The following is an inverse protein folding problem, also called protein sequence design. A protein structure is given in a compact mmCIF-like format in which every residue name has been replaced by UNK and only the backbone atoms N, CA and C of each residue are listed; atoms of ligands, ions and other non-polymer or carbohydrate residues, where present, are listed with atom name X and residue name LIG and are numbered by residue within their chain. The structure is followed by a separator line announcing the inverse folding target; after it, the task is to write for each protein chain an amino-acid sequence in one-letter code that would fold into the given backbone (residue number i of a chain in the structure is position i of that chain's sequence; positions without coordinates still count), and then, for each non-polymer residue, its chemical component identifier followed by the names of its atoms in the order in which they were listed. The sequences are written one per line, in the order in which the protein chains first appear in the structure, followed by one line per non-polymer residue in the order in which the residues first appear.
data_IF_508751827994
#
_entry.id   IF_508751827994
#
_cell.length_a   1.000
_cell.length_b   1.000
_cell.length_c   1.000
_cell.angle_alpha   90.00
_cell.angle_beta   90.00
_cell.angle_gamma   90.00
#
_symmetry.space_group_name_H-M   'P 1'
#
loop_
_entity.id
_entity.type
_entity.pdbx_description
1 polymer ?
#
# COMPACT_ATOMS: atom_id res chain seq x y z
N UNK A 1 -3.00 6.86 4.84
CA UNK A 1 -4.10 6.85 4.17
C UNK A 1 -4.05 8.06 2.64
N UNK A 2 -3.73 8.77 3.37
CA UNK A 2 -3.81 10.31 2.60
C UNK A 2 -3.11 9.95 0.83
N UNK A 3 -1.78 9.30 1.35
CA UNK A 3 -0.43 8.89 0.34
C UNK A 3 -0.89 8.14 -1.15
N UNK A 4 -1.90 7.11 -0.43
CA UNK A 4 -2.43 6.01 -1.48
C UNK A 4 -3.98 6.90 -2.23
N UNK A 5 -4.20 7.49 -1.44
CA UNK A 5 -5.93 8.20 -1.90
C UNK A 5 -5.40 9.16 -2.92
N UNK A 6 -4.24 10.27 -2.78
CA UNK A 6 -3.86 10.80 -4.35
C UNK A 6 -2.52 10.37 -5.04
N UNK A 7 -2.40 8.98 -4.72
CA UNK A 7 -1.87 8.28 -5.95
C UNK A 7 -2.40 7.61 -6.83
N UNK A 8 -3.39 6.89 -6.38
CA UNK A 8 -4.20 6.17 -7.21
C UNK A 8 -5.75 6.70 -6.69
N UNK A 9 -5.92 7.70 -6.62
CA UNK A 9 -7.43 8.46 -6.99
C UNK A 9 -8.13 7.55 -6.37
N UNK A 10 -7.98 6.57 -5.00
CA UNK A 10 -8.90 5.72 -4.61
C UNK A 10 -9.60 6.53 -3.07
N UNK A 11 -10.97 5.62 -2.52
CA UNK A 11 -11.69 6.44 -1.30
C UNK A 11 -10.88 5.66 0.04
N UNK A 12 -11.01 6.50 0.88
CA UNK A 12 -10.48 6.26 2.20
C UNK A 12 -10.57 4.54 2.61
N UNK A 13 -11.36 3.52 2.46
CA UNK A 13 -11.60 2.89 2.59
C UNK A 13 -11.08 1.83 2.05
N UNK A 14 -10.76 1.61 0.99
CA UNK A 14 -9.74 1.38 -0.27
C UNK A 14 -8.52 1.11 0.07
N UNK A 15 -8.14 2.33 0.57
CA UNK A 15 -6.63 2.66 1.16
C UNK A 15 -6.63 1.63 2.30
N UNK A 16 -7.24 1.81 3.34
CA UNK A 16 -7.71 0.83 4.51
C UNK A 16 -7.03 -0.06 4.47
N UNK A 17 -8.18 -0.92 3.39
CA UNK A 17 -8.22 -2.45 3.25
C UNK A 17 -6.80 -2.68 2.25
N UNK A 18 -6.52 -1.97 1.55
CA UNK A 18 -4.96 -2.43 0.49
C UNK A 18 -3.69 -2.29 1.88
N UNK A 19 -3.97 -1.44 2.41
CA UNK A 19 -2.91 -1.44 3.95
C UNK A 19 -3.35 -2.82 4.63
N UNK A 20 -4.32 -2.79 5.33
CA UNK A 20 -4.53 -3.93 5.81
C UNK A 20 -4.65 -5.71 5.67
N UNK A 21 -4.47 -5.72 4.52
CA UNK A 21 -4.58 -6.57 3.39
C UNK A 21 -2.90 -7.19 3.45
N UNK A 22 -2.00 -5.91 3.41
CA UNK A 22 -0.82 -6.22 3.16
C UNK A 22 -0.01 -6.10 4.63
N UNK A 23 -0.53 -5.32 5.72
CA UNK A 23 -0.30 -6.01 7.35
C UNK A 23 -1.02 -7.71 7.36
N UNK A 24 -1.88 -8.18 6.81
CA UNK A 24 -2.25 -9.63 7.05
C UNK A 24 -0.92 -10.45 6.34
N UNK A 25 -0.85 -10.20 4.72
CA UNK A 25 0.01 -10.94 4.34
C UNK A 25 1.24 -11.11 4.51
N UNK A 26 1.59 -9.94 5.24
CA UNK A 26 3.28 -9.96 5.86
C UNK A 26 3.46 -10.01 7.22
N UNK A 27 2.55 -10.44 8.14
CA UNK A 27 2.23 -10.45 9.28
C UNK A 27 2.85 -9.06 10.23
N UNK A 28 2.75 -8.14 9.34
CA UNK A 28 3.26 -6.90 10.11
C UNK A 28 2.47 -5.98 10.20
N UNK A 29 2.47 -5.05 11.91
CA UNK A 29 1.56 -4.52 12.15
C UNK A 29 1.32 -3.34 11.07
N UNK A 30 -0.07 -2.81 11.40
CA UNK A 30 -0.66 -1.64 10.52
C UNK A 30 0.11 -0.30 10.84
N UNK A 31 0.67 -0.29 11.40
CA UNK A 31 1.47 0.88 11.68
C UNK A 31 2.97 1.21 10.93
N UNK A 32 3.37 0.10 11.53
CA UNK A 32 4.86 -0.29 10.40
C UNK A 32 4.75 -0.56 8.70
N UNK A 33 3.22 -0.85 8.33
CA UNK A 33 3.40 -0.65 7.15
C UNK A 33 2.71 0.96 6.50
N UNK A 34 2.56 1.76 7.59
CA UNK A 34 1.97 3.00 7.44
C UNK A 34 3.36 4.01 7.19
N UNK A 35 3.90 3.63 7.77
CA UNK A 35 5.02 4.43 8.05
C UNK A 35 6.26 3.85 6.62
N UNK A 36 6.32 3.17 6.23
CA UNK A 36 6.70 2.56 5.04
C UNK A 36 5.95 3.15 4.17
N UNK A 37 4.49 3.25 3.87
CA UNK A 37 3.93 3.83 2.81
C UNK A 37 4.21 5.51 2.85
N UNK A 38 4.38 6.18 4.20
CA UNK A 38 4.97 7.35 4.21
C UNK A 38 6.01 7.42 3.80
N UNK A 39 7.51 6.90 3.36
CA UNK A 39 8.41 6.83 3.34
C UNK A 39 9.12 6.58 1.81
N UNK A 40 7.99 5.61 1.28
CA UNK A 40 7.86 4.99 -0.07
C UNK A 40 7.14 5.79 -0.88
N UNK A 41 5.83 6.20 -0.07
CA UNK A 41 4.56 6.98 -1.21
C UNK A 41 3.98 5.59 -1.63
N UNK A 42 4.47 4.75 -1.58
CA UNK A 42 3.60 3.38 -2.47
C UNK A 42 3.76 2.05 -1.00
N UNK A 43 3.08 0.89 -1.56
CA UNK A 43 2.82 0.04 -0.36
C UNK A 43 4.08 -0.98 -0.91
N UNK A 44 4.65 -1.36 -0.20
CA UNK A 44 5.68 -2.42 0.15
C UNK A 44 5.19 -3.74 -1.11
N UNK A 45 5.87 -4.59 -2.09
CA UNK A 45 5.57 -5.02 -3.42
C UNK A 45 4.23 -4.64 -4.45
N UNK A 46 4.07 -3.24 -4.34
CA UNK A 46 3.02 -2.79 -5.50
C UNK A 46 3.90 -2.49 -6.61
N UNK A 47 5.11 -1.94 -6.38
CA UNK A 47 6.46 -1.56 -7.62
C UNK A 47 6.57 -3.02 -7.86
N UNK A 48 6.68 -4.32 -7.35
CA UNK A 48 6.65 -5.43 -8.39
C UNK A 48 5.94 -6.16 -9.32
N UNK A 49 4.36 -5.52 -8.45
CA UNK A 49 3.98 -6.19 -9.47
C UNK A 49 2.68 -5.52 -10.51
N UNK A 50 3.30 -4.40 -10.54
CA UNK A 50 3.09 -3.91 -11.69
C UNK A 50 4.30 -3.29 -12.92
N UNK A 51 5.35 -3.74 -12.19
CA UNK A 51 6.65 -3.99 -13.36
C UNK A 51 6.51 -5.47 -14.31
N UNK A 52 5.63 -6.10 -13.31
CA UNK A 52 5.49 -7.82 -13.58
C UNK A 52 4.56 -7.67 -15.28
N UNK A 53 3.38 -6.80 -15.15
CA UNK A 53 2.52 -6.85 -15.73
C UNK A 53 3.42 -6.50 -17.23
N UNK A 54 3.92 -5.71 -17.41
CA UNK A 54 4.52 -4.99 -18.58
C UNK A 54 5.73 -6.05 -19.75
N UNK A 55 5.61 -7.16 -19.37
CA UNK A 55 6.27 -8.07 -20.02
C UNK A 55 5.26 -8.93 -20.81
#
# INVERSE_FOLDING_TARGET
MGILMARHNIPEDEAFNRLRRHSQNNNLKLREVALLVGERGTLPGQVERSRRCAR
#
